data_IF_402453368641
#
_entry.id   IF_402453368641
#
_cell.length_a   1.000
_cell.length_b   1.000
_cell.length_c   1.000
_cell.angle_alpha   90.00
_cell.angle_beta   90.00
_cell.angle_gamma   90.00
#
_symmetry.space_group_name_H-M   'P 1'
#
loop_
_entity.id
_entity.type
_entity.pdbx_description
1 polymer ?
#
# COMPACT_ATOMS: atom_id res chain seq x y z
N UNK A 1 69.44 -16.11 -11.87
CA UNK A 1 70.36 -14.99 -10.69
C UNK A 1 69.53 -13.36 -10.65
N UNK A 2 67.97 -13.65 -10.92
CA UNK A 2 67.04 -12.81 -11.34
C UNK A 2 65.95 -13.30 -11.00
N UNK A 3 64.48 -12.34 -10.28
CA UNK A 3 63.77 -13.46 -9.97
C UNK A 3 63.25 -14.38 -9.20
N UNK A 4 63.84 -14.50 -8.03
CA UNK A 4 63.64 -15.00 -6.53
C UNK A 4 63.04 -14.23 -5.15
N UNK A 5 63.21 -12.86 -4.89
CA UNK A 5 63.32 -12.66 -3.66
C UNK A 5 62.38 -11.46 -3.46
N UNK A 6 61.27 -11.31 -3.70
CA UNK A 6 60.10 -10.37 -2.98
C UNK A 6 59.16 -11.38 -2.38
N UNK A 7 59.00 -11.99 -1.50
CA UNK A 7 58.28 -12.49 -0.64
C UNK A 7 58.55 -11.77 0.75
N UNK A 8 57.31 -11.60 1.16
CA UNK A 8 57.23 -11.00 2.76
C UNK A 8 57.20 -9.85 2.88
N UNK A 9 56.08 -9.38 2.65
CA UNK A 9 54.87 -8.38 3.25
C UNK A 9 53.64 -8.47 2.72
N UNK A 10 52.86 -8.29 4.37
CA UNK A 10 51.03 -8.27 3.88
C UNK A 10 50.63 -9.72 3.92
N UNK A 11 50.61 -9.88 5.00
CA UNK A 11 49.02 -11.22 5.41
C UNK A 11 48.45 -10.11 6.54
N UNK A 12 47.01 -10.02 6.26
CA UNK A 12 46.07 -9.56 7.29
C UNK A 12 45.38 -8.48 6.94
N UNK A 13 43.58 -9.09 6.98
CA UNK A 13 42.66 -8.16 6.36
C UNK A 13 41.53 -8.99 5.89
N UNK A 14 40.73 -9.30 6.76
CA UNK A 14 39.16 -9.60 6.36
C UNK A 14 38.01 -9.23 5.21
N UNK A 15 37.45 -10.28 4.94
CA UNK A 15 35.83 -10.09 4.89
C UNK A 15 34.92 -8.74 5.00
N UNK A 16 34.88 -8.24 4.19
CA UNK A 16 33.19 -7.58 3.62
C UNK A 16 33.47 -7.10 2.21
N UNK A 17 32.10 -7.58 1.60
CA UNK A 17 31.94 -6.56 0.53
C UNK A 17 31.46 -7.37 -0.92
N UNK A 18 30.44 -9.10 -0.34
CA UNK A 18 29.65 -9.36 -1.71
C UNK A 18 28.04 -9.02 -1.47
N UNK A 19 28.06 -8.52 -2.58
CA UNK A 19 26.08 -8.97 -2.97
C UNK A 19 25.15 -7.89 -1.95
N UNK A 20 25.51 -6.16 -2.58
CA UNK A 20 23.72 -5.72 -2.35
C UNK A 20 23.18 -6.27 -3.67
N UNK A 21 22.26 -7.16 -3.35
CA UNK A 21 21.23 -8.22 -4.52
C UNK A 21 20.07 -7.30 -4.47
N UNK A 22 19.72 -6.84 -5.68
CA UNK A 22 18.27 -6.37 -5.96
C UNK A 22 17.24 -7.10 -5.68
N UNK A 23 16.24 -6.61 -4.94
CA UNK A 23 14.92 -7.05 -4.66
C UNK A 23 13.98 -7.20 -6.14
N UNK A 24 14.32 -8.09 -6.65
CA UNK A 24 13.45 -9.01 -7.77
C UNK A 24 12.99 -9.68 -6.92
N UNK A 25 11.32 -9.61 -7.03
CA UNK A 25 10.66 -11.33 -7.02
C UNK A 25 11.05 -12.20 -7.27
N UNK A 26 11.52 -12.27 -5.54
CA UNK A 26 12.14 -14.26 -4.96
C UNK A 26 11.13 -14.60 -4.60
N UNK A 27 10.95 -15.66 -5.76
CA UNK A 27 9.41 -16.60 -5.50
C UNK A 27 10.70 -17.88 -4.61
N UNK A 28 9.72 -17.95 -3.67
CA UNK A 28 10.33 -18.57 -2.07
C UNK A 28 10.69 -20.28 -1.96
N UNK A 29 11.78 -20.49 -1.96
CA UNK A 29 12.24 -21.63 -2.15
C UNK A 29 11.48 -22.71 -0.84
N UNK A 30 10.73 -24.01 -1.04
CA UNK A 30 10.33 -24.74 -0.22
C UNK A 30 10.13 -26.16 -0.69
N UNK A 31 10.07 -27.13 0.46
CA UNK A 31 10.01 -28.46 0.33
C UNK A 31 8.68 -29.08 0.83
N UNK A 32 8.08 -29.56 0.02
CA UNK A 32 6.71 -30.15 0.49
C UNK A 32 6.71 -31.41 0.79
N UNK A 33 5.48 -31.34 1.89
CA UNK A 33 5.63 -32.87 2.71
C UNK A 33 4.04 -33.19 3.25
N UNK A 34 3.85 -34.31 2.49
CA UNK A 34 2.40 -35.01 2.92
C UNK A 34 2.90 -35.92 3.76
N UNK A 35 1.50 -36.11 4.62
CA UNK A 35 1.81 -36.63 6.18
C UNK A 35 1.12 -38.38 5.41
N UNK A 36 1.59 -39.27 5.21
CA UNK A 36 1.31 -40.77 4.86
C UNK A 36 0.69 -41.30 6.21
N UNK A 37 -0.55 -42.50 5.85
CA UNK A 37 -0.99 -43.25 6.67
C UNK A 37 -0.73 -44.07 7.63
N UNK A 38 0.94 -43.87 7.85
CA UNK A 38 1.88 -44.53 9.01
C UNK A 38 2.04 -43.36 9.67
N UNK A 39 1.79 -42.02 9.73
CA UNK A 39 2.26 -41.34 10.26
C UNK A 39 3.62 -40.90 10.34
N UNK A 40 3.97 -41.05 9.09
CA UNK A 40 5.79 -40.14 8.88
C UNK A 40 5.01 -39.51 7.61
N UNK A 41 6.21 -38.31 7.34
CA UNK A 41 6.45 -37.71 6.36
C UNK A 41 6.80 -37.93 5.66
N UNK A 42 6.57 -37.47 4.30
CA UNK A 42 6.83 -37.94 2.74
C UNK A 42 6.95 -37.27 2.01
N UNK A 43 8.52 -37.10 1.37
CA UNK A 43 8.44 -35.11 0.50
C UNK A 43 8.33 -35.59 -0.73
N UNK A 44 7.96 -34.98 -1.05
CA UNK A 44 6.99 -34.54 -2.14
C UNK A 44 7.77 -33.62 -3.54
N UNK A 45 8.88 -32.78 -3.04
CA UNK A 45 9.54 -32.38 -4.04
C UNK A 45 10.10 -31.17 -3.39
N UNK A 46 10.90 -30.37 -3.97
CA UNK A 46 11.72 -29.13 -3.55
C UNK A 46 11.46 -27.91 -5.04
N UNK A 47 10.62 -26.60 -4.55
CA UNK A 47 9.86 -26.31 -5.56
C UNK A 47 9.78 -24.30 -4.62
N UNK A 48 9.20 -23.64 -5.46
CA UNK A 48 9.50 -22.63 -5.69
C UNK A 48 7.70 -22.28 -4.86
N UNK A 49 7.33 -21.34 -3.92
CA UNK A 49 5.74 -20.84 -3.46
C UNK A 49 5.49 -19.86 -4.07
N UNK A 50 4.58 -19.71 -4.76
CA UNK A 50 3.71 -18.55 -4.88
C UNK A 50 1.93 -18.56 -4.09
N UNK A 51 1.87 -17.24 -4.48
CA UNK A 51 0.41 -17.00 -4.19
C UNK A 51 -0.33 -16.22 -4.47
N UNK A 52 -1.02 -16.92 -5.85
CA UNK A 52 -1.62 -16.49 -6.51
C UNK A 52 -3.35 -16.78 -7.18
N UNK A 53 -4.32 -16.34 -8.16
CA UNK A 53 -5.43 -16.85 -8.39
C UNK A 53 -5.06 -18.21 -8.99
N UNK A 54 -5.86 -19.33 -8.54
CA UNK A 54 -5.57 -20.52 -9.21
C UNK A 54 -6.53 -20.50 -10.26
N UNK A 55 -5.95 -20.87 -11.31
CA UNK A 55 -6.05 -20.73 -12.85
C UNK A 55 -7.46 -21.22 -13.25
N UNK A 56 -8.39 -20.34 -13.76
CA UNK A 56 -9.83 -20.57 -14.13
C UNK A 56 -10.66 -20.40 -12.79
N UNK A 57 -10.28 -19.93 -11.54
CA UNK A 57 -11.42 -20.00 -10.68
C UNK A 57 -11.29 -18.56 -9.88
N UNK A 58 -11.96 -17.88 -9.47
CA UNK A 58 -11.61 -16.93 -8.66
C UNK A 58 -10.73 -16.82 -6.76
N UNK A 59 -10.52 -17.94 -6.52
CA UNK A 59 -9.65 -18.62 -5.61
C UNK A 59 -8.77 -18.03 -5.41
N UNK A 60 -8.04 -17.76 -4.23
CA UNK A 60 -6.40 -17.51 -4.05
C UNK A 60 -5.67 -18.63 -3.83
N UNK A 61 -4.79 -19.15 -4.07
CA UNK A 61 -4.26 -20.65 -3.66
C UNK A 61 -2.62 -20.51 -3.23
N UNK A 62 -2.47 -21.37 -3.00
CA UNK A 62 -0.96 -22.13 -2.44
C UNK A 62 -0.21 -22.76 -3.69
N UNK A 63 0.64 -22.28 -4.48
CA UNK A 63 1.20 -22.77 -5.71
C UNK A 63 2.21 -23.08 -5.74
N UNK A 64 2.90 -24.84 -5.21
CA UNK A 64 4.24 -24.67 -5.46
C UNK A 64 4.56 -25.06 -6.87
N UNK A 65 5.57 -24.81 -7.44
CA UNK A 65 6.06 -25.50 -8.88
C UNK A 65 7.54 -25.94 -8.87
N UNK A 66 7.46 -27.53 -8.86
CA UNK A 66 9.22 -27.72 -9.30
C UNK A 66 10.16 -27.32 -9.52
N UNK A 67 11.57 -26.95 -9.08
CA UNK A 67 12.27 -26.41 -9.55
C UNK A 67 13.44 -26.94 -10.94
N UNK A 68 13.21 -28.17 -10.66
CA UNK A 68 13.80 -28.46 -12.13
C UNK A 68 13.41 -28.72 -12.96
N UNK A 69 11.21 -28.69 -13.60
CA UNK A 69 10.59 -29.11 -14.96
C UNK A 69 9.69 -27.98 -14.70
N UNK A 70 9.45 -27.86 -13.68
CA UNK A 70 8.69 -26.47 -13.11
C UNK A 70 7.15 -26.95 -13.09
N UNK A 71 6.86 -28.25 -13.09
CA UNK A 71 5.47 -29.15 -12.88
C UNK A 71 4.77 -28.75 -11.70
N UNK A 72 3.54 -28.80 -11.40
CA UNK A 72 3.01 -28.28 -10.09
C UNK A 72 3.20 -29.10 -8.93
N UNK A 73 4.17 -29.53 -8.45
CA UNK A 73 4.20 -30.21 -7.17
C UNK A 73 2.57 -29.83 -5.72
N UNK A 74 2.70 -28.94 -5.93
CA UNK A 74 1.28 -28.52 -4.96
C UNK A 74 0.35 -26.85 -5.41
N UNK A 75 -1.10 -27.43 -5.38
CA UNK A 75 -2.09 -26.20 -5.67
C UNK A 75 -3.05 -26.78 -4.60
N UNK A 76 -3.08 -25.65 -3.60
CA UNK A 76 -3.58 -25.51 -2.26
C UNK A 76 -4.38 -23.87 -2.50
N UNK A 77 -5.69 -24.58 -2.20
CA UNK A 77 -6.83 -23.72 -2.01
C UNK A 77 -7.03 -22.35 -0.57
N UNK A 78 -6.65 -21.33 -0.61
CA UNK A 78 -6.56 -20.79 1.16
C UNK A 78 -7.77 -20.34 1.35
N UNK A 79 -8.07 -20.80 2.68
CA UNK A 79 -9.49 -21.48 3.05
C UNK A 79 -10.10 -20.97 4.07
N UNK A 80 -11.26 -19.34 4.49
CA UNK A 80 -11.45 -18.97 5.61
C UNK A 80 -11.03 -19.62 7.17
N UNK A 81 -10.98 -21.14 6.82
CA UNK A 81 -11.28 -21.87 8.47
C UNK A 81 -9.75 -22.16 9.09
N UNK A 82 -9.69 -21.37 10.33
CA UNK A 82 -8.19 -21.96 11.10
C UNK A 82 -7.54 -23.36 11.34
N UNK A 83 -7.53 -23.89 10.11
CA UNK A 83 -6.34 -24.55 9.83
C UNK A 83 -5.02 -24.70 9.54
N UNK A 84 -4.69 -23.36 9.29
CA UNK A 84 -3.17 -23.17 8.95
C UNK A 84 -1.97 -23.23 10.36
N UNK A 85 -1.21 -23.79 10.48
CA UNK A 85 -0.55 -23.54 11.33
C UNK A 85 1.75 -23.40 11.23
N UNK A 86 1.73 -22.32 11.85
CA UNK A 86 3.18 -21.97 11.85
C UNK A 86 3.79 -22.62 12.48
N UNK A 87 5.14 -23.05 12.33
CA UNK A 87 5.79 -24.23 13.54
C UNK A 87 7.08 -23.30 13.14
N UNK A 88 7.77 -23.57 14.66
CA UNK A 88 9.15 -22.59 14.16
C UNK A 88 8.93 -21.36 13.44
N UNK A 89 10.21 -21.06 12.96
CA UNK A 89 10.33 -19.66 11.80
C UNK A 89 10.32 -20.37 10.64
N UNK A 90 10.09 -21.25 10.36
CA UNK A 90 10.49 -21.84 8.89
C UNK A 90 9.44 -23.08 8.42
N UNK A 91 8.11 -23.50 9.25
CA UNK A 91 6.92 -24.34 8.81
C UNK A 91 5.92 -23.61 8.71
N UNK A 92 4.99 -24.13 7.44
CA UNK A 92 3.72 -23.69 7.18
C UNK A 92 2.73 -25.05 7.14
N UNK A 93 1.73 -25.50 8.30
CA UNK A 93 1.25 -26.35 7.81
C UNK A 93 -0.04 -26.86 8.21
N UNK A 94 -0.99 -27.53 7.59
CA UNK A 94 -2.56 -27.59 7.35
C UNK A 94 -2.79 -29.03 7.03
N UNK A 95 -4.07 -29.28 7.41
CA UNK A 95 -5.01 -30.35 6.85
C UNK A 95 -5.96 -30.07 5.82
N UNK A 96 -5.51 -30.82 4.38
CA UNK A 96 -6.45 -30.68 3.82
C UNK A 96 -7.70 -31.40 3.48
N UNK A 97 -8.36 -30.70 3.77
CA UNK A 97 -10.28 -31.36 3.19
C UNK A 97 -10.31 -32.46 1.91
N UNK A 98 -9.98 -31.64 0.90
CA UNK A 98 -9.98 -32.50 -0.22
C UNK A 98 -8.92 -33.98 -0.66
N UNK A 99 -7.70 -33.54 0.01
CA UNK A 99 -7.01 -34.48 0.18
C UNK A 99 -6.63 -35.54 1.00
N UNK A 100 -7.60 -35.36 2.05
CA UNK A 100 -7.81 -35.74 3.39
C UNK A 100 -7.06 -35.60 4.33
N UNK A 101 -5.81 -35.17 4.27
CA UNK A 101 -4.51 -35.61 4.34
C UNK A 101 -3.82 -34.34 4.73
N UNK A 102 -2.40 -34.13 5.95
CA UNK A 102 -1.71 -32.78 6.52
C UNK A 102 -0.84 -32.71 5.41
N UNK A 103 -0.30 -31.62 5.20
CA UNK A 103 0.43 -31.12 4.31
C UNK A 103 1.26 -30.22 5.21
N UNK A 104 2.88 -30.34 4.94
CA UNK A 104 3.32 -28.82 5.25
C UNK A 104 4.73 -28.38 4.12
N UNK A 105 4.82 -27.04 4.70
CA UNK A 105 5.71 -26.54 3.31
C UNK A 105 6.91 -25.94 4.44
N UNK A 106 8.15 -26.50 4.10
CA UNK A 106 9.32 -26.43 5.33
C UNK A 106 10.01 -25.36 4.38
N UNK A 107 10.43 -24.00 4.17
CA UNK A 107 11.31 -23.07 3.70
C UNK A 107 12.67 -23.26 3.99
N UNK A 108 13.35 -22.54 3.04
CA UNK A 108 14.56 -22.61 3.10
C UNK A 108 14.99 -21.26 4.51
N UNK A 109 14.65 -19.93 3.81
CA UNK A 109 14.50 -18.93 4.89
C UNK A 109 13.39 -18.52 5.59
N UNK A 110 13.60 -18.07 6.77
CA UNK A 110 12.67 -17.79 7.80
C UNK A 110 11.60 -16.27 7.44
N UNK A 111 12.41 -15.47 6.74
CA UNK A 111 12.13 -14.45 6.04
C UNK A 111 10.94 -14.97 5.04
N UNK A 112 11.32 -15.73 3.73
CA UNK A 112 9.85 -16.38 3.38
C UNK A 112 8.90 -17.17 3.61
N UNK A 113 9.07 -17.43 5.52
CA UNK A 113 7.91 -18.63 5.54
C UNK A 113 7.38 -16.75 6.29
N UNK A 114 7.73 -16.57 6.91
CA UNK A 114 6.72 -14.86 7.73
C UNK A 114 6.46 -14.18 6.46
N UNK A 115 6.55 -14.24 5.39
CA UNK A 115 5.97 -13.55 4.35
C UNK A 115 4.98 -14.05 3.87
N UNK A 116 5.21 -15.61 3.78
CA UNK A 116 4.12 -16.31 2.66
C UNK A 116 2.63 -16.33 4.39
N UNK A 117 3.09 -16.75 5.62
CA UNK A 117 2.49 -16.93 6.56
C UNK A 117 1.62 -15.58 7.02
N UNK A 118 1.74 -14.62 7.02
CA UNK A 118 1.24 -12.96 6.69
C UNK A 118 -0.12 -12.93 5.66
N UNK A 119 0.81 -13.71 4.59
CA UNK A 119 -0.19 -13.28 3.68
C UNK A 119 -1.74 -14.50 3.27
N UNK A 120 -1.35 -15.96 4.14
CA UNK A 120 -2.24 -16.79 4.13
C UNK A 120 -3.34 -15.71 5.41
N UNK A 121 -2.33 -15.58 6.77
CA UNK A 121 -3.25 -14.86 7.49
C UNK A 121 -4.24 -13.78 7.25
N UNK A 122 -3.84 -12.59 6.23
CA UNK A 122 -4.38 -11.75 5.53
C UNK A 122 -5.61 -12.16 4.58
N UNK A 123 -5.31 -13.11 3.73
CA UNK A 123 -6.37 -14.08 2.75
C UNK A 123 -7.31 -14.44 3.46
N UNK A 124 -7.22 -15.32 4.57
CA UNK A 124 -8.17 -15.86 5.87
C UNK A 124 -8.83 -14.83 6.02
N UNK A 125 -8.63 -13.49 6.37
CA UNK A 125 -9.23 -12.31 7.34
C UNK A 125 -10.16 -11.94 6.04
N UNK A 126 -10.13 -11.82 4.97
CA UNK A 126 -10.58 -11.56 3.89
C UNK A 126 -12.11 -12.12 3.21
N UNK A 127 -11.64 -13.70 3.37
CA UNK A 127 -12.10 -14.52 2.98
C UNK A 127 -13.33 -14.47 4.49
N UNK A 128 -13.07 -14.49 5.35
CA UNK A 128 -13.78 -14.28 6.38
C UNK A 128 -15.17 -13.29 6.66
N UNK A 129 -14.84 -12.22 6.03
CA UNK A 129 -14.86 -11.33 5.66
C UNK A 129 -16.10 -11.35 4.78
N UNK A 130 -16.26 -11.95 3.68
CA UNK A 130 -16.68 -11.96 2.06
C UNK A 130 -18.18 -12.91 2.68
N UNK A 131 -18.26 -13.80 3.72
CA UNK A 131 -19.55 -14.98 3.51
C UNK A 131 -19.96 -14.73 4.57
N UNK A 132 -20.29 -13.24 5.33
CA UNK A 132 -21.15 -12.67 5.66
C UNK A 132 -22.05 -11.95 5.15
N UNK A 133 -22.28 -11.72 3.60
CA UNK A 133 -23.18 -11.10 2.85
C UNK A 133 -23.90 -11.42 2.00
N UNK A 134 -24.37 -13.17 2.01
CA UNK A 134 -25.32 -13.10 0.65
C UNK A 134 -26.26 -13.80 1.55
N UNK A 135 -27.21 -12.98 1.08
CA UNK A 135 -28.91 -13.54 1.45
C UNK A 135 -28.74 -14.34 -0.39
N UNK A 136 -29.13 -15.54 -0.83
CA UNK A 136 -29.94 -16.19 -1.93
C UNK A 136 -30.81 -15.09 -2.61
N UNK A 137 -30.63 -14.86 -3.34
CA UNK A 137 -31.56 -14.57 -4.69
C UNK A 137 -31.18 -14.63 -6.04
N UNK A 138 -32.25 -15.66 -6.49
CA UNK A 138 -32.87 -15.15 -7.49
C UNK A 138 -31.87 -15.13 -9.13
N UNK A 139 -32.03 -16.15 -9.47
CA UNK A 139 -31.46 -16.32 -11.21
C UNK A 139 -32.25 -15.23 -12.34
N UNK A 140 -31.81 -14.61 -12.74
CA UNK A 140 -32.37 -14.18 -14.23
C UNK A 140 -31.23 -13.82 -15.61
N UNK A 141 -31.68 -14.92 -16.55
CA UNK A 141 -30.66 -14.94 -17.67
C UNK A 141 -31.00 -13.72 -18.83
N UNK A 142 -30.03 -13.29 -19.47
CA UNK A 142 -29.42 -12.66 -20.80
C UNK A 142 -28.38 -11.80 -20.84
N UNK A 143 -27.19 -12.86 -21.54
CA UNK A 143 -26.66 -12.91 -22.96
C UNK A 143 -26.55 -11.34 -23.57
N UNK A 144 -25.73 -11.01 -24.11
CA UNK A 144 -24.69 -11.45 -24.90
C UNK A 144 -23.80 -10.30 -25.44
N UNK A 145 -22.61 -9.68 -24.57
CA UNK A 145 -21.38 -9.16 -25.55
C UNK A 145 -20.26 -8.37 -24.70
N UNK A 146 -19.73 -8.92 -23.84
CA UNK A 146 -18.53 -8.49 -23.40
C UNK A 146 -17.30 -9.57 -23.16
N UNK A 147 -16.75 -9.49 -24.42
CA UNK A 147 -15.23 -10.40 -24.60
C UNK A 147 -14.02 -10.10 -24.86
N UNK A 148 -14.05 -8.49 -24.15
CA UNK A 148 -13.04 -7.55 -23.83
C UNK A 148 -12.10 -7.65 -22.83
N UNK A 149 -12.82 -7.99 -21.75
CA UNK A 149 -12.15 -7.72 -20.54
C UNK A 149 -11.67 -8.44 -19.73
N UNK A 150 -11.02 -9.71 -20.36
CA UNK A 150 -10.35 -10.44 -19.37
C UNK A 150 -8.78 -10.74 -19.20
N UNK A 151 -7.94 -9.59 -19.29
CA UNK A 151 -6.64 -9.24 -18.68
C UNK A 151 -6.83 -7.98 -17.64
N UNK A 152 -6.33 -8.23 -16.24
CA UNK A 152 -6.32 -7.61 -15.12
C UNK A 152 -6.82 -7.56 -14.01
N UNK A 153 -7.10 -8.79 -13.42
CA UNK A 153 -7.76 -8.70 -12.38
C UNK A 153 -6.53 -9.52 -11.31
N UNK A 154 -5.70 -8.84 -10.73
CA UNK A 154 -4.76 -9.01 -9.92
C UNK A 154 -5.27 -8.41 -8.22
N UNK A 155 -5.07 -9.54 -7.34
CA UNK A 155 -5.48 -9.56 -6.11
C UNK A 155 -5.49 -8.77 -4.71
N UNK A 156 -4.87 -7.19 -5.20
CA UNK A 156 -5.26 -6.33 -5.33
C UNK A 156 -6.67 -5.37 -4.36
N UNK A 157 -7.80 -5.94 -5.41
CA UNK A 157 -9.20 -4.79 -5.27
C UNK A 157 -9.95 -5.56 -4.49
N UNK A 158 -10.12 -6.78 -4.27
CA UNK A 158 -10.87 -7.16 -3.08
C UNK A 158 -10.61 -6.90 -1.58
N UNK A 159 -9.19 -6.68 -1.18
CA UNK A 159 -9.13 -5.94 0.04
C UNK A 159 -9.68 -4.77 0.53
N UNK A 160 -9.72 -3.82 -0.57
CA UNK A 160 -9.94 -2.60 -0.49
C UNK A 160 -11.76 -2.60 -0.60
N UNK A 161 -12.73 -3.67 -0.86
CA UNK A 161 -14.21 -3.24 -1.28
C UNK A 161 -14.89 -2.79 0.36
N UNK A 162 -14.38 -3.20 1.37
CA UNK A 162 -15.15 -2.76 2.46
C UNK A 162 -14.46 -1.88 3.40
N UNK A 163 -14.93 -0.86 3.72
CA UNK A 163 -14.16 0.16 4.64
C UNK A 163 -14.91 0.23 6.02
N UNK A 164 -14.10 -0.62 6.84
CA UNK A 164 -14.73 -0.46 8.19
C UNK A 164 -13.59 0.83 9.31
N UNK A 165 -13.71 1.55 9.59
CA UNK A 165 -12.98 2.52 10.55
C UNK A 165 -11.57 1.24 10.90
N UNK A 166 -11.85 -0.04 11.09
CA UNK A 166 -10.97 -0.59 11.38
C UNK A 166 -9.85 -1.03 10.46
N UNK A 167 -10.31 -0.67 8.67
CA UNK A 167 -9.08 -0.77 7.73
C UNK A 167 -8.36 0.52 7.20
N UNK A 168 -8.90 1.59 7.84
CA UNK A 168 -7.99 2.47 7.76
C UNK A 168 -6.78 2.39 8.59
N UNK A 169 -6.38 1.72 9.44
CA UNK A 169 -5.54 1.71 10.30
C UNK A 169 -4.67 1.01 11.35
N UNK A 170 -4.21 -0.10 9.59
CA UNK A 170 -3.60 -1.19 9.99
C UNK A 170 -3.12 -1.71 8.77
N UNK A 171 -1.88 -1.44 7.72
CA UNK A 171 -0.71 -1.75 8.48
C UNK A 171 0.04 -0.88 8.82
N UNK A 172 0.30 -0.47 9.93
CA UNK A 172 1.53 0.16 10.21
C UNK A 172 2.10 -0.35 11.56
N UNK A 173 2.15 -1.58 11.87
CA UNK A 173 2.83 -2.50 12.87
C UNK A 173 3.13 -3.56 12.80
N UNK A 174 4.03 -3.86 11.90
CA UNK A 174 5.07 -4.63 11.95
C UNK A 174 5.95 -4.04 11.40
N UNK A 175 6.98 -3.45 11.62
CA UNK A 175 8.38 -2.95 12.27
C UNK A 175 8.45 -2.13 13.50
N UNK A 176 9.19 -2.87 14.25
CA UNK A 176 9.55 -1.79 15.28
C UNK A 176 10.62 -2.49 15.67
N UNK A 177 11.55 -1.83 15.46
CA UNK A 177 13.00 -2.14 16.24
C UNK A 177 14.39 -2.83 16.47
N UNK A 178 15.33 -2.20 15.58
CA UNK A 178 16.65 -2.31 15.38
C UNK A 178 16.80 -1.59 14.15
N UNK A 179 17.59 -0.41 14.04
CA UNK A 179 19.14 -0.03 14.72
C UNK A 179 19.06 1.47 15.03
N UNK A 180 19.63 1.51 16.34
CA UNK A 180 19.98 2.81 16.75
C UNK A 180 21.29 2.80 16.79
N UNK A 181 22.37 3.59 16.01
CA UNK A 181 23.33 4.02 16.70
C UNK A 181 24.68 3.48 16.16
N UNK A 182 25.58 4.07 15.24
CA UNK A 182 26.74 4.53 14.77
C UNK A 182 27.03 4.86 13.53
N UNK A 183 27.73 6.10 13.36
CA UNK A 183 28.39 6.93 13.61
C UNK A 183 29.16 7.86 12.44
N UNK A 184 28.49 9.18 12.61
CA UNK A 184 29.51 10.12 12.71
C UNK A 184 30.18 10.82 11.87
N UNK A 185 29.89 11.99 11.22
CA UNK A 185 30.86 12.87 10.30
C UNK A 185 31.60 12.48 9.16
N UNK A 186 31.14 13.44 8.02
CA UNK A 186 31.99 13.76 7.29
C UNK A 186 31.63 15.18 6.26
N UNK A 187 32.08 15.96 6.57
CA UNK A 187 31.73 17.28 5.56
C UNK A 187 31.83 16.96 4.46
N UNK A 188 29.86 17.35 3.70
CA UNK A 188 30.64 17.05 2.12
C UNK A 188 30.83 18.51 1.91
N UNK A 189 31.96 18.56 1.34
CA UNK A 189 32.80 19.49 0.74
C UNK A 189 32.16 20.18 -0.57
N UNK A 190 32.26 21.52 -0.63
CA UNK A 190 32.08 22.28 -1.76
C UNK A 190 32.28 21.75 -3.33
N UNK A 191 31.81 21.93 -4.41
CA UNK A 191 31.87 22.20 -5.50
C UNK A 191 31.15 23.01 -5.98
N UNK A 192 32.07 24.00 -6.49
CA UNK A 192 31.70 25.42 -7.38
C UNK A 192 31.45 24.04 -8.58
N UNK A 193 30.08 25.08 -9.27
CA UNK A 193 29.61 24.52 -10.29
C UNK A 193 28.77 26.25 -10.91
N UNK A 194 29.53 26.57 -11.41
CA UNK A 194 28.90 28.46 -12.08
C UNK A 194 28.00 28.07 -13.36
N UNK A 195 26.74 28.59 -13.55
CA UNK A 195 26.02 28.85 -14.52
C UNK A 195 25.01 27.87 -14.89
N UNK A 196 23.92 28.56 -15.35
CA UNK A 196 23.62 29.75 -15.81
C UNK A 196 22.14 30.66 -15.35
N UNK A 197 22.33 32.09 -14.64
CA UNK A 197 20.82 32.92 -14.75
C UNK A 197 20.19 32.56 -15.42
N UNK A 198 18.81 31.51 -15.24
CA UNK A 198 17.70 31.79 -16.02
C UNK A 198 16.74 32.35 -15.39
N UNK A 199 15.98 33.15 -15.96
CA UNK A 199 14.65 34.09 -15.62
C UNK A 199 13.74 32.95 -15.55
N UNK A 200 13.38 32.53 -14.30
CA UNK A 200 11.90 32.03 -14.20
C UNK A 200 11.41 33.20 -12.86
N UNK A 201 10.87 33.92 -13.07
CA UNK A 201 10.25 35.14 -12.62
C UNK A 201 8.93 34.74 -12.39
N UNK A 202 8.10 33.96 -13.20
CA UNK A 202 6.86 33.65 -13.52
C UNK A 202 6.58 32.38 -13.62
N UNK A 203 5.54 31.61 -13.63
CA UNK A 203 5.13 30.24 -14.12
C UNK A 203 4.00 30.89 -15.09
N UNK A 204 4.40 30.43 -16.32
CA UNK A 204 3.25 30.68 -17.70
C UNK A 204 2.24 30.10 -17.35
N UNK A 205 0.92 30.52 -18.00
CA UNK A 205 -0.59 30.41 -17.71
C UNK A 205 -0.99 28.68 -17.77
N UNK A 206 -1.39 28.44 -16.85
CA UNK A 206 -2.24 26.95 -16.86
C UNK A 206 -2.69 26.70 -18.25
N UNK A 207 -1.96 26.45 -19.40
CA UNK A 207 -3.41 26.19 -20.97
C UNK A 207 -2.35 24.74 -21.23
N UNK A 208 -3.16 24.19 -21.75
CA UNK A 208 -2.62 23.30 -22.31
C UNK A 208 -1.41 23.21 -23.38
N UNK A 209 -1.31 24.10 -24.17
CA UNK A 209 0.03 24.76 -24.79
C UNK A 209 1.24 24.99 -24.21
N UNK A 210 1.15 25.04 -22.40
CA UNK A 210 2.26 24.71 -21.57
C UNK A 210 2.56 24.51 -21.00
N UNK A 211 1.63 23.61 -21.01
CA UNK A 211 1.78 21.73 -19.81
C UNK A 211 3.23 21.16 -20.27
N UNK A 212 3.60 21.32 -21.30
CA UNK A 212 4.91 20.53 -21.91
C UNK A 212 6.20 21.27 -21.19
N UNK A 213 5.79 22.84 -21.37
CA UNK A 213 6.95 23.70 -20.78
C UNK A 213 7.15 23.24 -19.46
N UNK A 214 5.61 23.67 -18.74
CA UNK A 214 5.89 23.46 -16.79
C UNK A 214 5.86 22.11 -16.71
N UNK A 215 5.66 20.85 -17.20
CA UNK A 215 6.57 19.97 -16.86
C UNK A 215 7.79 19.58 -17.12
N UNK A 216 8.55 20.38 -18.47
CA UNK A 216 9.72 20.17 -18.27
C UNK A 216 10.57 20.98 -17.06
N UNK A 217 10.26 22.49 -16.56
CA UNK A 217 10.66 23.10 -15.62
C UNK A 217 10.28 22.01 -14.17
N UNK A 218 9.50 21.59 -13.87
CA UNK A 218 8.74 20.47 -12.82
C UNK A 218 9.90 19.46 -12.56
N UNK A 219 10.10 19.23 -13.86
CA UNK A 219 11.54 17.26 -13.80
C UNK A 219 12.56 17.63 -14.05
N UNK A 220 13.47 18.53 -15.20
CA UNK A 220 14.48 19.06 -15.02
C UNK A 220 15.31 19.90 -14.62
N UNK A 221 14.38 20.48 -13.16
CA UNK A 221 14.80 21.58 -12.43
C UNK A 221 16.04 20.89 -11.31
N UNK A 222 16.63 21.70 -11.09
CA UNK A 222 17.94 21.05 -9.88
C UNK A 222 16.79 22.14 -8.50
N UNK A 223 17.64 21.13 -7.52
CA UNK A 223 16.89 21.75 -6.31
C UNK A 223 16.19 22.70 -5.76
N UNK A 224 16.93 24.03 -6.68
CA UNK A 224 16.76 25.41 -5.85
C UNK A 224 15.43 25.82 -7.00
N UNK A 225 15.41 25.22 -8.10
CA UNK A 225 14.35 25.40 -9.09
C UNK A 225 13.45 24.38 -8.48
N UNK A 226 13.56 23.31 -7.75
CA UNK A 226 11.99 22.67 -7.90
C UNK A 226 11.42 23.57 -6.29
N UNK A 227 12.18 23.79 -5.21
CA UNK A 227 11.67 24.83 -4.20
C UNK A 227 11.10 25.95 -4.93
N UNK A 228 11.62 26.70 -5.70
CA UNK A 228 11.28 27.69 -6.41
C UNK A 228 9.66 27.64 -7.25
N UNK A 229 10.07 25.96 -7.74
CA UNK A 229 8.37 25.98 -8.36
C UNK A 229 7.42 25.71 -7.41
N UNK A 230 7.66 25.11 -6.65
CA UNK A 230 6.47 24.36 -5.19
C UNK A 230 6.17 26.14 -4.85
N UNK A 231 7.11 27.03 -4.51
CA UNK A 231 6.60 28.30 -4.64
C UNK A 231 5.23 29.08 -4.93
N UNK A 232 5.92 29.02 -6.47
CA UNK A 232 5.14 29.42 -7.33
C UNK A 232 3.76 28.81 -7.64
N UNK A 233 3.93 27.46 -7.56
CA UNK A 233 2.89 26.84 -7.63
C UNK A 233 1.91 27.07 -6.45
N UNK A 234 2.23 27.00 -5.16
CA UNK A 234 1.63 27.72 -4.10
C UNK A 234 0.79 29.10 -4.22
N UNK A 235 1.68 29.93 -5.17
CA UNK A 235 1.30 31.27 -4.90
C UNK A 235 -0.05 31.69 -5.75
N UNK A 236 -0.17 30.52 -6.75
CA UNK A 236 -0.97 30.87 -8.04
C UNK A 236 -2.22 29.57 -7.43
N UNK A 237 -3.45 30.70 -7.21
CA UNK A 237 -4.83 29.86 -6.65
C UNK A 237 -5.47 29.19 -7.32
N UNK A 238 -5.19 29.46 -9.12
CA UNK A 238 -6.34 29.39 -9.46
C UNK A 238 -5.38 27.70 -10.63
N UNK A 239 -4.28 27.63 -10.16
CA UNK A 239 -2.95 26.76 -10.92
C UNK A 239 -3.57 25.35 -10.87
N UNK A 240 -4.39 24.49 -9.73
CA UNK A 240 -4.96 23.54 -9.63
C UNK A 240 -6.47 23.81 -10.33
N UNK A 241 -7.03 24.17 -10.11
CA UNK A 241 -8.45 24.50 -10.61
C UNK A 241 -8.61 24.09 -11.83
N UNK A 242 -8.07 25.11 -12.82
CA UNK A 242 -6.99 25.23 -14.46
C UNK A 242 -6.84 24.33 -14.74
N UNK A 243 -5.60 23.32 -13.62
CA UNK A 243 -5.32 21.88 -14.12
C UNK A 243 -6.07 20.55 -14.40
N UNK A 244 -6.96 20.71 -13.46
CA UNK A 244 -8.73 19.89 -13.43
C UNK A 244 -8.99 20.26 -14.30
N UNK A 245 -9.76 21.51 -14.92
CA UNK A 245 -10.22 22.13 -15.50
C UNK A 245 -9.59 21.24 -16.84
N UNK A 246 -8.52 21.57 -17.21
CA UNK A 246 -7.94 20.49 -18.56
C UNK A 246 -8.18 19.26 -19.00
N UNK A 247 -7.48 18.64 -17.05
CA UNK A 247 -7.61 16.79 -17.09
C UNK A 247 -9.19 16.48 -17.34
N UNK A 248 -9.90 17.31 -17.34
CA UNK A 248 -11.40 17.08 -17.11
C UNK A 248 -11.91 16.91 -18.90
N UNK A 249 -11.44 18.08 -19.61
CA UNK A 249 -11.81 18.16 -20.66
C UNK A 249 -11.17 17.42 -21.37
N UNK A 250 -9.93 16.78 -21.48
CA UNK A 250 -8.78 16.03 -21.98
C UNK A 250 -9.48 14.67 -22.17
N UNK A 251 -9.99 14.69 -21.21
CA UNK A 251 -10.90 12.79 -20.50
C UNK A 251 -12.06 13.02 -21.55
N UNK A 252 -12.74 14.07 -21.22
CA UNK A 252 -14.21 14.16 -21.92
C UNK A 252 -14.27 13.81 -23.44
N UNK A 253 -12.82 14.22 -24.20
CA UNK A 253 -12.18 14.14 -25.43
C UNK A 253 -11.98 13.23 -25.35
N UNK A 254 -11.55 12.00 -24.88
CA UNK A 254 -10.54 11.13 -24.91
C UNK A 254 -9.07 11.16 -25.45
N UNK A 255 -8.86 12.19 -24.99
CA UNK A 255 -7.21 12.41 -25.82
C UNK A 255 -6.33 11.64 -24.90
N UNK A 256 -5.78 10.74 -25.05
CA UNK A 256 -4.65 9.94 -24.40
C UNK A 256 -3.31 10.23 -24.12
N UNK A 257 -3.03 11.52 -25.27
CA UNK A 257 -1.62 12.14 -25.29
C UNK A 257 -1.17 12.92 -24.32
N UNK A 258 -2.87 13.73 -24.52
CA UNK A 258 -2.30 14.69 -23.22
C UNK A 258 -2.82 14.25 -21.94
N UNK A 259 -3.42 13.62 -21.69
CA UNK A 259 -3.68 12.51 -20.25
C UNK A 259 -2.64 12.21 -19.49
N UNK A 260 -1.51 11.65 -20.71
CA UNK A 260 -0.26 11.03 -20.45
C UNK A 260 0.60 12.32 -19.87
N UNK A 261 0.04 13.21 -20.42
CA UNK A 261 0.77 14.42 -20.19
C UNK A 261 0.78 14.96 -18.98
N UNK A 262 -0.28 15.02 -18.45
CA UNK A 262 -1.24 15.35 -17.45
C UNK A 262 -0.71 14.31 -16.00
N UNK A 263 -0.80 13.11 -16.61
CA UNK A 263 0.03 12.33 -15.50
C UNK A 263 1.08 12.72 -15.00
N UNK A 264 2.17 12.67 -16.13
CA UNK A 264 3.76 13.16 -15.97
C UNK A 264 4.14 14.28 -15.17
N UNK A 265 3.08 15.13 -15.56
CA UNK A 265 2.79 16.39 -14.84
C UNK A 265 2.88 16.34 -12.99
N UNK A 266 1.17 15.69 -12.99
CA UNK A 266 1.10 15.07 -11.58
C UNK A 266 2.10 14.91 -11.05
N UNK A 267 2.73 13.44 -11.54
CA UNK A 267 4.01 12.65 -10.70
C UNK A 267 4.66 13.84 -9.79
N UNK A 268 5.33 14.67 -11.54
CA UNK A 268 6.20 15.92 -11.03
C UNK A 268 6.10 16.55 -9.99
N UNK A 269 4.95 16.75 -9.85
CA UNK A 269 4.48 17.86 -8.48
C UNK A 269 4.34 17.51 -7.43
N UNK A 270 4.02 15.80 -7.24
CA UNK A 270 4.16 15.00 -6.17
C UNK A 270 5.42 15.01 -5.44
N UNK A 271 6.10 14.43 -6.83
CA UNK A 271 7.61 14.75 -6.05
C UNK A 271 8.81 16.10 -6.20
N UNK A 272 7.45 17.22 -6.01
CA UNK A 272 8.55 18.09 -5.38
C UNK A 272 8.26 18.24 -3.95
N UNK A 273 7.66 17.53 -3.62
CA UNK A 273 7.83 16.64 -1.82
C UNK A 273 7.58 17.99 -1.13
N UNK A 274 6.41 18.97 -1.26
CA UNK A 274 6.40 20.14 -0.89
C UNK A 274 4.89 20.02 0.09
N UNK A 275 4.80 19.87 1.16
CA UNK A 275 3.79 19.97 2.35
C UNK A 275 2.63 20.87 1.59
N UNK A 276 2.56 22.19 1.38
CA UNK A 276 1.78 23.44 0.87
C UNK A 276 1.12 22.94 -0.73
N UNK A 277 1.78 22.16 -1.13
CA UNK A 277 1.30 21.68 -2.37
C UNK A 277 0.42 20.19 -2.06
N UNK A 278 0.75 19.45 -0.96
CA UNK A 278 -0.27 18.36 -0.69
C UNK A 278 -1.23 18.56 0.37
N UNK A 279 -1.21 19.52 0.77
CA UNK A 279 -2.53 20.25 1.42
C UNK A 279 -3.17 20.67 0.31
N UNK A 280 -3.13 21.28 -0.58
CA UNK A 280 -4.02 21.41 -2.00
C UNK A 280 -4.62 20.66 -2.43
N UNK A 281 -3.57 19.94 -3.12
CA UNK A 281 -3.98 18.87 -3.60
C UNK A 281 -4.27 17.20 -3.34
N UNK A 282 -4.32 17.09 -2.08
CA UNK A 282 -4.72 15.76 -1.21
C UNK A 282 -6.18 16.58 -0.34
N UNK A 283 -6.88 17.77 -0.58
CA UNK A 283 -7.99 18.21 -0.21
C UNK A 283 -9.27 17.59 -0.76
N UNK A 284 -10.21 17.62 -0.47
CA UNK A 284 -11.67 17.03 -0.77
C UNK A 284 -11.88 17.96 -2.28
N UNK A 285 -11.46 18.75 -2.37
CA UNK A 285 -12.10 19.34 -4.22
C UNK A 285 -10.92 18.63 -5.06
N UNK A 286 -9.80 18.36 -4.68
CA UNK A 286 -8.81 17.62 -5.69
C UNK A 286 -8.86 16.41 -5.55
N UNK A 287 -8.71 15.75 -4.92
CA UNK A 287 -7.64 14.24 -4.15
C UNK A 287 -8.87 13.28 -5.64
N UNK A 288 -9.61 13.63 -5.73
CA UNK A 288 -10.90 12.31 -6.67
C UNK A 288 -9.99 12.91 -7.90
N UNK A 289 -9.81 14.41 -8.29
CA UNK A 289 -9.15 14.63 -9.82
C UNK A 289 -7.62 14.12 -9.90
N UNK A 290 -6.84 13.80 -8.67
CA UNK A 290 -5.41 13.72 -8.99
C UNK A 290 -5.75 12.45 -9.16
N UNK A 291 -6.27 11.85 -8.10
CA UNK A 291 -6.30 9.85 -8.50
C UNK A 291 -6.42 9.63 -10.07
N UNK A 292 -7.56 10.65 -10.71
CA UNK A 292 -7.94 10.20 -11.74
C UNK A 292 -6.85 10.60 -13.00
N UNK A 293 -5.97 11.62 -12.71
CA UNK A 293 -4.65 11.81 -13.73
C UNK A 293 -3.70 10.44 -13.60
N UNK A 294 -3.70 10.39 -12.44
CA UNK A 294 -3.02 9.08 -12.29
C UNK A 294 -3.25 7.81 -12.20
N UNK A 295 -4.55 7.73 -13.10
CA UNK A 295 -5.37 5.96 -13.61
C UNK A 295 -4.47 5.98 -15.20
N UNK A 296 -3.46 7.13 -15.93
CA UNK A 296 -3.01 6.88 -17.30
C UNK A 296 -1.57 6.95 -17.24
N UNK A 297 -1.33 6.07 -16.30
CA UNK A 297 0.17 5.63 -16.41
C UNK A 297 0.49 5.31 -18.08
N UNK A 298 1.09 5.98 -18.55
CA UNK A 298 2.14 5.51 -20.08
C UNK A 298 2.23 4.63 -19.93
N UNK A 299 3.09 3.78 -18.81
CA UNK A 299 3.92 2.48 -18.52
C UNK A 299 2.53 1.35 -18.17
N UNK A 300 1.02 1.42 -18.46
CA UNK A 300 0.25 0.26 -17.91
C UNK A 300 -0.16 0.70 -19.27
N UNK A 301 -0.12 -0.81 -19.71
CA UNK A 301 -1.53 -0.77 -20.99
C UNK A 301 -2.68 -0.78 -21.46
N UNK A 302 -3.36 -0.50 -19.84
CA UNK A 302 -4.76 -0.32 -19.70
C UNK A 302 -5.08 0.53 -18.53
N UNK A 303 -5.75 1.53 -18.71
CA UNK A 303 -6.29 3.01 -17.46
C UNK A 303 -7.03 2.31 -16.66
N UNK A 304 -6.25 2.22 -15.69
CA UNK A 304 -6.39 2.04 -14.54
C UNK A 304 -8.04 2.83 -13.33
N UNK A 305 -8.95 1.68 -13.26
CA UNK A 305 -9.96 2.60 -13.03
C UNK A 305 -10.09 2.36 -11.68
N UNK A 306 -9.11 3.42 -10.83
CA UNK A 306 -8.62 4.11 -9.31
C UNK A 306 -9.93 4.52 -8.79
N UNK A 307 -10.63 5.80 -9.26
CA UNK A 307 -11.88 6.48 -9.01
C UNK A 307 -13.04 5.97 -8.79
N UNK A 308 -12.99 4.97 -9.87
CA UNK A 308 -14.53 4.21 -9.68
C UNK A 308 -14.29 2.99 -8.63
N UNK A 309 -13.58 2.91 -8.31
CA UNK A 309 -13.39 1.59 -7.41
C UNK A 309 -13.04 2.77 -5.51
N UNK A 310 -12.69 4.00 -5.91
CA UNK A 310 -12.71 4.51 -4.59
C UNK A 310 -14.04 5.27 -4.17
N UNK A 311 -15.20 5.27 -5.65
CA UNK A 311 -16.19 5.35 -5.70
C UNK A 311 -17.81 4.58 -5.04
N UNK A 312 -17.12 3.60 -5.46
CA UNK A 312 -18.67 2.40 -5.88
C UNK A 312 -18.15 1.16 -5.07
N UNK A 313 -16.88 0.98 -4.41
CA UNK A 313 -16.59 -0.08 -4.27
C UNK A 313 -16.00 -0.19 -2.78
N UNK A 314 -15.61 1.21 -2.35
CA UNK A 314 -15.32 1.38 -0.94
C UNK A 314 -16.43 1.83 0.09
N UNK A 315 -16.68 1.24 0.74
CA UNK A 315 -18.04 1.67 2.06
C UNK A 315 -17.81 2.08 3.12
N UNK A 316 -17.71 3.10 3.52
CA UNK A 316 -17.73 3.82 4.64
C UNK A 316 -18.21 3.34 5.94
N UNK A 317 -18.10 2.60 6.78
CA UNK A 317 -18.98 2.00 8.30
C UNK A 317 -18.81 2.79 8.95
N UNK A 318 -19.76 2.97 9.71
CA UNK A 318 -19.79 3.78 11.09
C UNK A 318 -19.72 3.29 12.03
N UNK A 319 -19.29 2.21 13.02
CA UNK A 319 -19.31 1.80 13.74
C UNK A 319 -20.30 2.33 15.44
N UNK A 320 -20.20 3.92 15.02
CA UNK A 320 -20.77 4.89 15.92
C UNK A 320 -20.84 6.32 15.14
N UNK A 321 -21.92 6.28 14.52
CA UNK A 321 -22.30 7.62 13.72
C UNK A 321 -21.56 8.79 14.59
N UNK A 322 -20.63 9.66 13.22
CA UNK A 322 -19.89 10.53 13.24
C UNK A 322 -20.51 11.55 13.17
N UNK A 323 -20.83 12.83 13.73
CA UNK A 323 -21.78 13.72 13.35
C UNK A 323 -20.80 15.11 12.55
N UNK A 324 -19.37 15.26 13.22
CA UNK A 324 -18.49 15.72 12.63
C UNK A 324 -17.77 15.61 11.04
N UNK A 325 -18.46 16.33 10.41
CA UNK A 325 -17.99 16.44 9.27
C UNK A 325 -16.26 16.60 8.34
N UNK A 326 -15.61 17.51 9.87
CA UNK A 326 -14.41 17.47 9.46
C UNK A 326 -13.53 16.15 9.68
N UNK A 327 -14.18 15.75 10.87
CA UNK A 327 -13.97 14.26 11.20
C UNK A 327 -13.53 13.08 10.10
N UNK A 328 -14.97 12.96 9.99
CA UNK A 328 -15.22 12.05 8.57
C UNK A 328 -14.32 12.84 7.08
N UNK A 329 -14.16 14.22 6.67
CA UNK A 329 -13.40 14.74 5.47
C UNK A 329 -11.71 13.82 5.87
N UNK A 330 -11.22 14.11 7.22
CA UNK A 330 -9.91 13.54 7.28
C UNK A 330 -9.99 12.15 7.32
N UNK A 331 -10.67 11.42 8.07
CA UNK A 331 -10.80 9.66 7.80
C UNK A 331 -10.81 9.83 6.07
N UNK A 332 -11.51 10.09 5.31
CA UNK A 332 -11.19 9.74 3.58
C UNK A 332 -10.40 10.39 3.26
N UNK A 333 -9.39 11.57 3.53
CA UNK A 333 -8.30 11.84 3.40
C UNK A 333 -7.11 10.79 3.84
N UNK A 334 -7.44 10.30 4.91
CA UNK A 334 -6.13 9.57 5.21
C UNK A 334 -6.39 8.36 4.54
N UNK A 335 -7.70 7.95 4.30
CA UNK A 335 -7.16 6.18 3.29
C UNK A 335 -7.03 6.71 2.19
N UNK A 336 -7.10 8.15 1.26
CA UNK A 336 -7.38 8.33 -0.09
C UNK A 336 -5.98 8.61 -0.18
N UNK A 337 -5.15 9.17 0.82
CA UNK A 337 -3.59 9.29 0.79
C UNK A 337 -2.93 8.23 0.81
N UNK A 338 -3.28 7.29 1.80
CA UNK A 338 -3.02 5.68 1.89
C UNK A 338 -2.87 4.83 0.37
N UNK A 339 -4.44 5.06 -0.22
CA UNK A 339 -4.22 4.10 -1.36
C UNK A 339 -3.59 4.86 -2.75
N UNK A 340 -3.07 6.07 -2.51
CA UNK A 340 -2.46 6.21 -3.45
C UNK A 340 -0.64 6.60 -2.97
N UNK A 341 -0.07 5.87 -1.74
CA UNK A 341 0.96 5.27 -1.35
C UNK A 341 1.11 4.09 -1.69
N UNK A 342 0.74 3.10 -1.31
CA UNK A 342 0.27 1.61 -1.81
C UNK A 342 -0.04 0.69 -2.45
N UNK A 343 -1.39 1.59 -2.98
CA UNK A 343 -1.49 0.79 -4.71
C UNK A 343 -1.10 1.54 -6.19
N UNK A 344 -1.30 3.36 -6.09
CA UNK A 344 -0.99 3.49 -7.62
C UNK A 344 0.43 4.16 -6.90
N UNK A 345 0.95 4.59 -6.71
CA UNK A 345 2.66 5.32 -6.37
C UNK A 345 3.90 4.42 -5.85
N UNK A 346 3.67 2.87 -5.35
CA UNK A 346 4.29 2.68 -4.67
C UNK A 346 6.22 2.15 -5.13
N UNK A 347 5.98 2.60 -6.62
CA UNK A 347 6.94 2.41 -7.48
C UNK A 347 7.56 3.92 -7.98
N UNK A 348 6.45 4.61 -7.61
CA UNK A 348 7.12 5.81 -7.69
C UNK A 348 7.40 7.00 -6.95
N UNK A 349 7.47 7.02 -5.50
CA UNK A 349 7.93 7.70 -4.30
C UNK A 349 8.82 7.15 -3.80
N UNK A 350 10.30 8.49 -3.57
CA UNK A 350 11.13 7.89 -2.99
C UNK A 350 10.51 8.14 -1.73
N UNK A 351 12.01 7.77 -0.50
CA UNK A 351 11.91 7.62 0.60
C UNK A 351 11.54 9.11 1.10
N UNK A 352 11.91 10.47 0.70
CA UNK A 352 11.79 12.07 1.79
C UNK A 352 9.96 11.78 1.04
N UNK A 353 9.34 11.33 -0.01
CA UNK A 353 8.07 11.95 -0.71
C UNK A 353 7.24 10.83 0.18
N UNK A 354 7.09 9.37 0.23
CA UNK A 354 7.07 8.52 0.95
C UNK A 354 7.12 8.71 2.61
N UNK A 355 8.16 9.17 3.12
CA UNK A 355 8.23 9.98 4.66
C UNK A 355 7.22 10.79 4.81
N UNK A 356 6.86 11.66 4.06
CA UNK A 356 6.01 12.84 3.93
C UNK A 356 4.63 12.49 4.06
N UNK A 357 4.02 11.51 3.23
CA UNK A 357 2.74 11.01 2.54
C UNK A 357 2.77 10.29 4.01
N UNK A 358 3.48 9.35 5.33
CA UNK A 358 3.08 9.28 6.27
C UNK A 358 2.89 9.75 7.29
N UNK A 359 3.63 11.15 7.16
CA UNK A 359 3.61 12.37 8.48
C UNK A 359 2.04 13.00 8.02
N UNK A 360 1.65 12.46 6.86
CA UNK A 360 0.47 12.95 6.45
C UNK A 360 -1.21 12.36 7.16
N UNK A 361 -0.72 11.01 6.75
CA UNK A 361 -1.31 10.37 7.63
C UNK A 361 -1.44 10.36 9.20
N UNK A 362 -0.39 10.23 9.85
CA UNK A 362 -0.13 9.88 11.09
C UNK A 362 -0.58 11.25 11.77
N UNK A 363 -0.31 12.97 10.93
CA UNK A 363 -1.06 13.94 11.39
C UNK A 363 -2.85 14.21 11.22
N UNK A 364 -3.48 13.45 10.31
CA UNK A 364 -4.92 13.17 10.13
C UNK A 364 -5.35 12.58 11.44
N UNK A 365 -4.29 10.94 11.37
CA UNK A 365 -5.21 10.28 12.59
C UNK A 365 -5.19 11.09 13.90
N UNK A 366 -4.02 11.75 14.41
CA UNK A 366 -3.60 12.58 15.34
C UNK A 366 -4.65 13.30 15.29
N UNK A 367 -5.31 14.24 14.63
CA UNK A 367 -6.44 15.17 14.31
C UNK A 367 -7.43 14.46 15.06
N UNK A 368 -8.14 13.43 13.99
CA UNK A 368 -9.28 12.53 14.02
C UNK A 368 -9.38 12.22 15.97
N UNK A 369 -8.05 11.44 16.37
CA UNK A 369 -8.62 11.19 17.66
C UNK A 369 -8.50 12.59 18.61
N UNK A 370 -8.34 13.72 18.31
CA UNK A 370 -8.12 14.73 19.18
C UNK A 370 -9.88 15.53 19.26
N UNK A 371 -10.38 15.37 17.70
CA UNK A 371 -11.75 15.82 17.41
C UNK A 371 -12.71 14.53 18.37
N UNK A 372 -12.44 13.54 18.26
CA UNK A 372 -13.31 12.37 18.52
C UNK A 372 -13.61 12.06 20.00
N UNK A 373 -11.83 12.52 20.56
CA UNK A 373 -11.57 12.79 22.18
C UNK A 373 -12.52 13.29 22.92
N UNK A 374 -12.81 14.83 22.12
CA UNK A 374 -13.19 16.20 22.94
C UNK A 374 -14.48 16.18 22.78
N UNK A 375 -15.15 15.34 21.80
CA UNK A 375 -16.83 14.93 21.33
C UNK A 375 -17.28 14.03 22.81
N UNK A 376 -17.97 15.18 23.77
CA UNK A 376 -18.48 13.90 25.05
C UNK A 376 -20.25 13.48 23.93
N UNK A 377 -20.74 14.02 23.48
CA UNK A 377 -21.68 13.14 22.98
C UNK A 377 -21.32 11.45 22.15
N UNK A 378 -20.26 11.84 21.11
CA UNK A 378 -19.91 10.39 20.58
C UNK A 378 -19.07 9.33 21.73
N UNK A 379 -18.66 10.02 22.86
CA UNK A 379 -18.03 8.67 23.68
C UNK A 379 -18.78 8.16 24.32
N UNK A 380 -19.96 9.13 25.15
CA UNK A 380 -21.56 8.80 25.71
C UNK A 380 -21.73 7.89 24.94
N UNK A 381 -22.08 7.91 23.56
CA UNK A 381 -23.08 6.80 22.65
C UNK A 381 -22.25 5.88 22.89
N UNK A 382 -20.86 5.82 22.04
CA UNK A 382 -19.55 4.49 22.53
C UNK A 382 -19.91 3.55 23.59
N UNK A 383 -19.86 3.95 24.93
CA UNK A 383 -19.73 3.11 26.28
C UNK A 383 -21.02 3.31 26.39
N UNK A 384 -22.57 3.83 25.80
CA UNK A 384 -23.91 3.29 26.13
C UNK A 384 -24.18 2.22 24.94
N UNK A 385 -23.68 2.36 23.63
CA UNK A 385 -23.84 0.99 23.07
C UNK A 385 -22.61 -0.11 23.62
N UNK A 386 -21.85 0.00 23.71
CA UNK A 386 -21.00 -0.96 24.66
C UNK A 386 -21.65 -1.78 25.56
N UNK A 387 -22.30 -1.17 26.39
CA UNK A 387 -23.18 -1.64 27.80
C UNK A 387 -24.14 -2.15 27.68
N UNK A 388 -25.04 -1.79 26.55
CA UNK A 388 -25.90 -2.27 26.28
C UNK A 388 -26.35 -3.92 25.82
N UNK A 389 -27.23 -4.15 26.55
CA UNK A 389 -27.83 -5.72 26.76
C UNK A 389 -28.37 -6.29 25.02
N UNK A 390 -28.90 -5.43 24.44
CA UNK A 390 -29.21 -6.12 23.18
C UNK A 390 -28.54 -5.80 21.92
N UNK A 391 -26.95 -5.79 22.29
CA UNK A 391 -26.55 -6.12 21.03
C UNK A 391 -25.79 -6.76 20.36
N UNK A 392 -26.44 -6.92 19.11
CA UNK A 392 -25.72 -8.17 18.34
C UNK A 392 -24.16 -8.41 18.16
N UNK A 393 -23.84 -9.63 17.81
CA UNK A 393 -22.47 -10.64 18.17
C UNK A 393 -22.00 -9.35 17.26
N UNK A 394 -22.18 -9.09 16.16
CA UNK A 394 -21.40 -8.21 14.89
C UNK A 394 -21.13 -7.23 15.17
N UNK A 395 -22.29 -5.99 15.42
CA UNK A 395 -21.75 -4.87 16.16
C UNK A 395 -21.13 -4.58 17.18
N UNK A 396 -21.34 -5.68 17.74
CA UNK A 396 -20.32 -5.70 19.50
C UNK A 396 -18.53 -6.12 18.35
N UNK A 397 -18.70 -6.80 18.06
CA UNK A 397 -17.04 -7.38 17.09
C UNK A 397 -16.59 -5.78 16.58
N UNK A 398 -17.76 -4.78 15.48
CA UNK A 398 -17.26 -3.71 14.99
C UNK A 398 -16.91 -2.75 16.51
N UNK A 399 -17.16 -2.38 17.11
CA UNK A 399 -17.27 -1.52 18.05
C UNK A 399 -16.01 -1.77 18.89
N UNK A 400 -15.68 -3.40 18.84
CA UNK A 400 -14.36 -3.89 19.70
C UNK A 400 -13.35 -3.75 18.45
N UNK A 401 -13.21 -3.46 17.72
CA UNK A 401 -12.13 -3.41 16.60
C UNK A 401 -11.94 -2.09 16.61
N UNK A 402 -13.25 -1.07 16.44
CA UNK A 402 -13.03 0.65 16.28
C UNK A 402 -12.29 0.99 17.94
N UNK A 403 -12.43 0.32 19.18
CA UNK A 403 -11.53 0.58 20.25
C UNK A 403 -10.46 0.33 19.82
N UNK A 404 -9.96 -0.72 19.29
CA UNK A 404 -8.73 -1.60 19.04
C UNK A 404 -8.29 -0.36 18.57
N UNK A 405 -8.45 -0.22 17.39
CA UNK A 405 -7.81 0.79 16.55
C UNK A 405 -8.01 2.25 17.45
N UNK A 406 -8.88 2.91 17.59
CA UNK A 406 -8.96 3.97 18.29
C UNK A 406 -8.18 4.08 19.30
N UNK A 407 -7.20 3.13 20.53
CA UNK A 407 -6.32 2.78 20.95
C UNK A 407 -4.79 2.27 20.10
N UNK A 408 -4.97 2.17 19.13
CA UNK A 408 -3.75 1.63 18.44
C UNK A 408 -3.08 2.93 18.15
N UNK A 409 -3.97 3.94 17.23
CA UNK A 409 -3.75 5.14 17.00
C UNK A 409 -3.67 6.04 18.06
N UNK A 410 -4.04 6.04 19.26
CA UNK A 410 -3.46 7.21 19.95
C UNK A 410 -2.35 7.20 20.79
N UNK A 411 -1.62 5.90 20.83
CA UNK A 411 -0.02 5.43 20.76
C UNK A 411 0.96 6.03 19.61
N UNK A 412 0.30 6.59 18.47
CA UNK A 412 1.35 7.42 18.16
C UNK A 412 1.08 9.18 17.92
N UNK A 413 0.54 9.15 19.09
CA UNK A 413 -0.09 10.50 19.80
C UNK A 413 1.28 10.99 20.22
N UNK A 414 1.69 12.47 20.84
CA UNK A 414 2.56 12.63 21.55
C UNK A 414 2.34 12.29 23.07
N UNK A 415 3.53 11.83 23.78
CA UNK A 415 3.00 11.57 25.19
C UNK A 415 2.06 12.22 26.31
N UNK A 416 2.22 13.64 25.55
CA UNK A 416 1.16 14.13 26.77
C UNK A 416 -0.50 14.02 26.23
N UNK A 417 -0.56 13.90 24.95
CA UNK A 417 -1.85 13.53 24.67
C UNK A 417 -2.26 12.01 25.02
N UNK A 418 -1.82 11.47 25.05
CA UNK A 418 -2.10 9.75 25.05
C UNK A 418 -2.48 10.23 26.67
N UNK A 419 -1.66 10.93 27.84
CA UNK A 419 -1.91 10.63 29.21
C UNK A 419 -3.10 11.54 29.25
N UNK A 420 -3.51 12.19 28.69
CA UNK A 420 -4.85 13.00 28.38
C UNK A 420 -5.86 12.26 28.26
N UNK A 421 -5.84 11.04 27.46
CA UNK A 421 -6.86 10.39 26.18
C UNK A 421 -7.05 9.30 27.18
N UNK A 422 -6.24 8.82 27.94
CA UNK A 422 -6.04 7.53 29.06
C UNK A 422 -6.60 7.76 30.43
N UNK A 423 -6.79 9.28 30.55
CA UNK A 423 -7.49 9.53 31.86
C UNK A 423 -8.84 9.90 31.84
#
# INVERSE_FOLDING_TARGET
MAEQERRDAEAGGDAAGAAVASHTSSMQRVKVYRLADGGKWDDQGTGHVSIDYIEGSKELGLTVLDEDDNETLLMHNITSDDIYRKQEETIISWRDREAATDLALSFQEAAGCSYIWEHICEIQRNLQFSNLGAPEVGRRQSSESLEASRIMHSNAASSFAVYDICMCILPQLVCLTIVKCLVTILPFADDSFRSANGEFRELPPVELSNLPFILKTVLEGGITDQIHMAELITQDRDFFPKLVDIFRMCEDLENIDDLHMIFKLVKGIILLNSPSIFDKIFSDEFILDIIGALEYDPEVPRVQKHRAFLKDHVVFKEAIHIENVSVISKIHQTYRIGYLKDVILPRILDDATLGSFNTMIHSNNASVISMLKDDTPFIRQLFARMRSSDISMESKRELVLFLHEFCTLSKSLPVVQQLRLFR
#
